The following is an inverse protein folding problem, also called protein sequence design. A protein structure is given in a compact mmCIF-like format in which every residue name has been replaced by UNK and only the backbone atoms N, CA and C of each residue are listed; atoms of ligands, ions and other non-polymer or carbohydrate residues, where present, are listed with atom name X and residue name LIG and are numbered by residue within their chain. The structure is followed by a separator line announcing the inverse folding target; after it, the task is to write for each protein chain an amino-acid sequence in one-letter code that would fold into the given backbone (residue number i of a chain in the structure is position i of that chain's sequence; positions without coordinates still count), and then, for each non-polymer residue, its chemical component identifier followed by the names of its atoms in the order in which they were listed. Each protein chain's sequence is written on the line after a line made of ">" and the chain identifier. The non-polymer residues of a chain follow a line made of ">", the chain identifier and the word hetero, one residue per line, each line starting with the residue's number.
data_IF_525118712667
#
_entry.id   IF_525118712667
#
_cell.length_a   1.000
_cell.length_b   1.000
_cell.length_c   1.000
_cell.angle_alpha   90.00
_cell.angle_beta   90.00
_cell.angle_gamma   90.00
#
_symmetry.space_group_name_H-M   'P 1'
#
loop_
_entity.id
_entity.type
_entity.pdbx_description
1 polymer ?
#
# COMPACT_ATOMS: atom_id res chain seq x y z
N UNK A 1 6.03 -15.88 -0.60
CA UNK A 1 7.01 -14.96 -0.23
C UNK A 1 6.80 -14.17 -1.83
N UNK A 2 6.09 -12.90 -1.76
CA UNK A 2 5.69 -11.86 -2.53
C UNK A 2 6.94 -11.34 -2.92
N UNK A 3 7.07 -11.31 -4.05
CA UNK A 3 8.26 -10.82 -4.71
C UNK A 3 7.91 -9.14 -4.64
N UNK A 4 9.48 -8.66 -4.72
CA UNK A 4 9.56 -7.28 -4.74
C UNK A 4 10.53 -6.88 -6.30
N UNK A 5 9.33 -6.68 -7.56
CA UNK A 5 9.88 -6.85 -8.67
C UNK A 5 9.38 -5.19 -9.13
N UNK A 6 9.86 -5.46 -10.43
CA UNK A 6 8.82 -4.21 -11.23
C UNK A 6 7.57 -3.53 -10.70
N UNK A 7 6.72 -4.28 -10.60
CA UNK A 7 5.47 -3.70 -10.75
C UNK A 7 5.14 -3.28 -9.49
N UNK A 8 5.87 -3.96 -8.47
CA UNK A 8 5.78 -3.20 -6.75
C UNK A 8 6.49 -2.31 -6.85
N UNK A 9 7.46 -1.88 -7.91
CA UNK A 9 8.28 -0.71 -7.79
C UNK A 9 7.22 0.54 -8.27
N UNK A 10 6.37 -0.19 -9.35
CA UNK A 10 5.17 0.85 -10.11
C UNK A 10 4.68 1.14 -9.19
N UNK A 11 3.92 0.49 -8.67
CA UNK A 11 2.35 0.57 -7.36
C UNK A 11 3.19 1.62 -6.47
N UNK A 12 4.44 1.69 -5.88
CA UNK A 12 4.50 1.87 -4.95
C UNK A 12 5.14 3.41 -5.71
N UNK A 13 5.32 3.83 -6.81
CA UNK A 13 5.70 5.30 -7.41
C UNK A 13 4.19 5.98 -7.45
N UNK A 14 3.35 5.00 -7.64
CA UNK A 14 1.95 5.52 -8.34
C UNK A 14 1.25 6.13 -6.83
N UNK A 15 1.55 5.01 -5.55
CA UNK A 15 0.73 5.34 -4.31
C UNK A 15 1.10 6.24 -3.66
N UNK A 16 2.56 6.53 -3.89
CA UNK A 16 3.79 7.85 -3.13
C UNK A 16 3.30 9.24 -3.73
N UNK A 17 3.34 9.22 -4.86
CA UNK A 17 2.69 10.73 -5.90
C UNK A 17 1.61 10.79 -5.32
N UNK A 18 0.63 10.14 -5.70
CA UNK A 18 -1.30 10.55 -5.07
C UNK A 18 -1.02 10.79 -3.58
N UNK A 19 -0.79 10.04 -3.03
CA UNK A 19 -0.03 10.11 -1.19
C UNK A 19 -0.03 12.03 -1.11
N UNK A 20 1.20 12.16 -1.69
CA UNK A 20 2.46 13.27 -1.53
C UNK A 20 1.81 14.76 -1.92
N UNK A 21 0.78 14.22 -3.53
CA UNK A 21 0.08 15.39 -3.81
C UNK A 21 -1.53 15.77 -3.12
N UNK A 22 -1.36 14.61 -2.54
CA UNK A 22 -2.71 15.21 -1.34
C UNK A 22 -2.19 15.51 0.78
N UNK A 23 -0.64 15.52 0.08
CA UNK A 23 -0.42 16.21 1.63
C UNK A 23 -0.40 14.96 2.44
N UNK A 24 -0.92 14.12 2.07
CA UNK A 24 -0.46 12.57 3.02
C UNK A 24 0.82 12.13 2.67
N UNK A 25 1.51 11.31 4.40
CA UNK A 25 2.41 10.44 4.21
C UNK A 25 2.40 9.19 5.12
N UNK A 26 3.07 8.52 4.57
CA UNK A 26 2.99 6.60 5.20
C UNK A 26 4.48 6.27 4.88
N UNK A 27 4.40 5.75 6.10
CA UNK A 27 6.23 4.89 6.17
C UNK A 27 6.40 3.83 4.78
N UNK A 28 8.11 4.15 4.58
CA UNK A 28 8.18 4.08 3.43
C UNK A 28 8.04 1.92 3.44
N UNK A 29 7.95 1.12 4.51
CA UNK A 29 8.06 0.26 5.15
C UNK A 29 6.02 -0.15 4.29
N UNK A 30 5.50 0.63 5.05
CA UNK A 30 3.77 0.64 4.76
C UNK A 30 3.29 0.50 3.80
N UNK A 31 4.05 1.44 2.83
CA UNK A 31 3.89 1.90 1.07
C UNK A 31 4.54 0.64 0.47
N UNK A 32 5.67 -0.12 0.69
CA UNK A 32 5.81 -1.34 0.09
C UNK A 32 5.03 -2.66 0.46
N UNK A 33 4.26 -2.37 1.55
CA UNK A 33 3.37 -3.59 1.88
C UNK A 33 1.95 -3.56 0.94
N UNK A 34 1.78 -2.39 0.91
CA UNK A 34 0.51 -1.95 0.14
C UNK A 34 0.67 -1.73 -1.64
N UNK A 35 1.83 -1.55 -1.93
CA UNK A 35 2.29 -1.18 -3.24
C UNK A 35 2.60 -2.78 -3.50
N UNK A 36 3.08 -3.70 -2.77
CA UNK A 36 3.01 -5.49 -3.17
C UNK A 36 1.83 -5.89 -3.15
N UNK A 37 0.89 -6.00 -2.17
CA UNK A 37 -0.73 -6.35 -2.05
C UNK A 37 -1.52 -5.80 -3.44
N UNK A 38 -1.05 -4.57 -3.80
CA UNK A 38 -1.65 -4.20 -5.36
C UNK A 38 -1.70 -4.62 -6.50
N UNK A 39 -0.01 -4.80 -6.57
CA UNK A 39 0.41 -5.84 -7.67
C UNK A 39 -0.16 -7.18 -7.91
N UNK A 40 -0.16 -7.77 -6.41
CA UNK A 40 -0.32 -9.22 -6.49
C UNK A 40 -2.09 -9.29 -6.65
N UNK A 41 -2.99 -7.98 -6.57
CA UNK A 41 -4.25 -8.40 -6.65
C UNK A 41 -4.63 -9.28 -5.28
N UNK A 42 -4.10 -8.54 -4.31
CA UNK A 42 -4.54 -9.47 -3.47
C UNK A 42 -5.08 -8.25 -2.07
N UNK A 43 -5.56 -8.71 -1.08
CA UNK A 43 -6.20 -8.07 0.30
C UNK A 43 -5.42 -7.86 1.18
N UNK A 44 -5.38 -6.66 1.83
CA UNK A 44 -4.45 -6.61 3.10
C UNK A 44 -4.88 -6.81 4.40
N UNK A 45 -4.79 -7.53 4.94
CA UNK A 45 -5.77 -8.23 6.62
C UNK A 45 -4.36 -7.53 7.48
N UNK A 46 -5.13 -6.85 7.92
CA UNK A 46 -3.88 -6.49 9.51
C UNK A 46 -4.45 -5.53 10.69
N UNK A 47 -4.13 -5.50 11.59
CA UNK A 47 -4.26 -5.02 12.93
C UNK A 47 -4.11 -3.19 12.95
N UNK A 48 -3.01 -3.27 12.01
CA UNK A 48 -2.57 -1.75 11.97
C UNK A 48 -3.28 -0.96 11.00
N UNK A 49 -3.73 0.11 11.48
CA UNK A 49 -4.65 1.06 11.07
C UNK A 49 -4.29 2.36 10.18
N UNK A 50 -2.90 2.09 10.09
CA UNK A 50 -2.11 3.50 9.32
C UNK A 50 -2.32 3.12 7.95
N UNK A 51 -2.52 1.66 7.78
CA UNK A 51 -2.89 1.17 6.14
C UNK A 51 -4.18 2.21 5.50
N UNK A 52 -5.09 2.39 6.74
CA UNK A 52 -6.55 2.79 6.38
C UNK A 52 -5.80 4.64 5.67
N UNK A 53 -4.87 4.96 5.52
CA UNK A 53 -4.24 6.11 4.40
C UNK A 53 -4.42 5.28 3.03
N UNK A 54 -4.10 3.89 2.88
CA UNK A 54 -4.32 3.76 1.19
C UNK A 54 -5.40 3.05 0.87
N UNK A 55 -6.20 2.70 1.66
CA UNK A 55 -7.43 2.32 1.26
C UNK A 55 -8.73 2.34 0.05
N UNK A 56 -7.82 3.54 -0.32
CA UNK A 56 -8.67 4.26 -1.78
C UNK A 56 -7.78 3.46 -2.83
N UNK A 57 -6.39 3.07 -2.77
CA UNK A 57 -5.95 2.06 -3.78
C UNK A 57 -5.79 0.51 -3.65
N UNK A 58 -5.89 0.20 -2.47
CA UNK A 58 -5.95 -1.57 -1.84
C UNK A 58 -7.34 -1.63 -1.40
N UNK A 59 -7.83 -3.11 -1.13
CA UNK A 59 -8.26 -3.76 -0.25
C UNK A 59 -7.78 -3.82 1.22
N UNK A 60 -8.23 -3.10 2.17
CA UNK A 60 -7.67 -3.05 3.22
C UNK A 60 -8.49 -3.68 4.61
N UNK A 61 -8.37 -4.76 4.72
CA UNK A 61 -9.47 -5.14 6.48
C UNK A 61 -8.87 -5.31 7.41
N UNK A 62 -8.96 -4.37 8.53
CA UNK A 62 -8.61 -4.52 9.45
C UNK A 62 -9.38 -5.25 10.46
N UNK A 63 -8.56 -6.33 11.32
CA UNK A 63 -9.15 -7.39 12.32
C UNK A 63 -9.02 -6.91 13.84
N UNK A 64 -9.69 -6.93 14.78
CA UNK A 64 -9.21 -6.75 15.94
C UNK A 64 -8.24 -7.68 16.92
#
# INVERSE_FOLDING_TARGET
>A
MYPLDENVAFEYANIYYELKNKGKLISDLDLIIASTAKACHEKLITKDRDFLLVKDYIHVEIIS
#
